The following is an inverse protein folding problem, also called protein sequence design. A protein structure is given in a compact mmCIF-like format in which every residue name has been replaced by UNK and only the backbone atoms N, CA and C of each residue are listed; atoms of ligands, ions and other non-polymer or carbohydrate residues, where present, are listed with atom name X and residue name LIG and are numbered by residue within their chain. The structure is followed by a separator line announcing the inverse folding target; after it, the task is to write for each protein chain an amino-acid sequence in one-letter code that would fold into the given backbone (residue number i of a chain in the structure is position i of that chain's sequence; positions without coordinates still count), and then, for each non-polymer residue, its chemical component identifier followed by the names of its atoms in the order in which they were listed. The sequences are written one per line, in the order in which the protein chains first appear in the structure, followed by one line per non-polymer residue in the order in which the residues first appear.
data_IF_162502578866
#
_entry.id   IF_162502578866
#
_cell.length_a   1.000
_cell.length_b   1.000
_cell.length_c   1.000
_cell.angle_alpha   90.00
_cell.angle_beta   90.00
_cell.angle_gamma   90.00
#
_symmetry.space_group_name_H-M   'P 1'
#
loop_
_entity.id
_entity.type
_entity.pdbx_description
1 polymer ?
#
# COMPACT_ATOMS: atom_id res chain seq x y z
N UNK A 1 -2.89 -15.36 -16.29
CA UNK A 1 -2.14 -14.46 -16.43
C UNK A 1 -2.10 -13.33 -15.15
N UNK A 2 -0.81 -12.93 -14.62
CA UNK A 2 -0.55 -12.49 -13.51
C UNK A 2 -0.50 -10.48 -14.10
N UNK A 3 -1.62 -9.74 -13.53
CA UNK A 3 -1.12 -8.20 -14.70
C UNK A 3 0.18 -8.04 -14.23
N UNK A 4 1.08 -7.30 -15.02
CA UNK A 4 2.45 -6.42 -14.37
C UNK A 4 2.07 -5.55 -14.60
N UNK A 5 2.56 -4.70 -13.52
CA UNK A 5 2.44 -3.46 -12.89
C UNK A 5 3.55 -2.75 -13.03
N UNK A 6 3.75 -1.23 -13.38
CA UNK A 6 5.39 -0.95 -13.65
C UNK A 6 5.41 -0.26 -12.19
N UNK A 7 6.61 0.29 -11.64
CA UNK A 7 6.55 1.25 -10.70
C UNK A 7 6.02 2.81 -10.81
N UNK A 8 6.60 3.09 -12.27
CA UNK A 8 5.90 4.01 -12.73
C UNK A 8 4.00 4.12 -12.42
N UNK A 9 3.48 3.27 -12.62
CA UNK A 9 2.29 3.29 -12.63
C UNK A 9 1.85 3.35 -11.18
N UNK A 10 1.90 2.44 -10.25
CA UNK A 10 2.15 2.56 -8.98
C UNK A 10 2.15 3.97 -8.58
N UNK A 11 2.98 4.27 -8.88
CA UNK A 11 3.13 6.07 -8.36
C UNK A 11 2.15 7.35 -8.79
N UNK A 12 1.64 6.84 -9.86
CA UNK A 12 0.56 7.48 -10.11
C UNK A 12 -0.61 7.53 -9.48
N UNK A 13 -0.71 6.50 -8.53
CA UNK A 13 -2.14 5.71 -7.14
C UNK A 13 -1.61 6.45 -6.38
N UNK A 14 -1.12 7.79 -6.28
CA UNK A 14 -0.56 7.85 -4.95
C UNK A 14 -1.38 9.08 -3.78
N UNK A 15 -3.33 9.27 -3.85
CA UNK A 15 -4.18 9.94 -3.23
C UNK A 15 -4.93 8.43 -2.34
N UNK A 16 -5.95 9.89 -1.39
CA UNK A 16 -6.58 9.17 -0.89
C UNK A 16 -7.43 8.16 -1.22
N UNK A 17 -8.09 8.62 -2.40
CA UNK A 17 -9.17 8.13 -3.18
C UNK A 17 -8.74 7.35 -4.59
N UNK A 18 -7.45 7.28 -3.94
CA UNK A 18 -6.48 6.52 -5.60
C UNK A 18 -5.25 5.81 -4.92
N UNK A 19 -5.49 4.59 -4.08
CA UNK A 19 -4.62 4.97 -3.29
C UNK A 19 -3.59 3.31 -3.58
N UNK A 20 -2.38 3.26 -3.75
CA UNK A 20 -1.80 1.83 -3.88
C UNK A 20 -0.69 1.86 -3.59
N UNK A 21 -0.18 0.62 -2.97
CA UNK A 21 1.12 0.51 -2.71
C UNK A 21 1.91 -0.59 -3.46
N UNK A 22 3.27 -0.67 -2.82
CA UNK A 22 3.33 -2.27 -3.40
C UNK A 22 4.28 -2.98 -1.80
N UNK A 23 3.88 -4.11 -1.97
CA UNK A 23 4.56 -4.48 -0.06
C UNK A 23 5.16 -6.30 -0.99
N UNK A 24 6.49 -6.42 -0.79
CA UNK A 24 6.71 -7.65 -1.11
C UNK A 24 6.73 -8.15 -2.79
N UNK A 25 6.60 -7.14 -3.28
CA UNK A 25 6.40 -7.15 -5.10
C UNK A 25 5.44 -7.11 -5.48
N UNK A 26 4.11 -7.07 -4.55
CA UNK A 26 2.98 -7.20 -5.26
C UNK A 26 2.44 -5.73 -5.01
N UNK A 27 1.58 -5.72 -5.64
CA UNK A 27 0.68 -4.00 -6.23
C UNK A 27 -0.70 -4.78 -5.18
N UNK A 28 -0.27 -3.20 -3.97
CA UNK A 28 -2.45 -3.58 -3.55
C UNK A 28 -3.12 -1.86 -3.55
N UNK A 29 -4.20 -1.91 -4.05
CA UNK A 29 -5.07 -1.25 -3.63
C UNK A 29 -5.91 -1.37 -2.50
N UNK A 30 -5.52 -0.20 -1.70
CA UNK A 30 -5.92 -0.31 -0.43
C UNK A 30 -6.91 1.30 -0.79
N UNK A 31 -7.56 1.67 -1.35
CA UNK A 31 -8.55 2.90 -1.59
C UNK A 31 -9.36 3.11 -0.61
N UNK A 32 -9.84 1.23 -0.81
CA UNK A 32 -11.69 0.99 0.35
C UNK A 32 -10.86 0.74 1.69
N UNK A 33 -9.75 -0.36 1.86
CA UNK A 33 -9.35 -0.41 3.31
C UNK A 33 -8.84 0.90 4.19
N UNK A 34 -8.57 2.22 3.68
CA UNK A 34 -7.54 2.96 4.29
C UNK A 34 -8.42 3.52 5.41
N UNK A 35 -10.34 3.12 5.28
CA UNK A 35 -10.87 3.91 6.47
C UNK A 35 -11.05 3.30 7.68
N UNK A 36 -10.78 1.78 7.02
CA UNK A 36 -10.46 0.27 7.71
C UNK A 36 -8.78 -0.45 8.48
N UNK A 37 -8.40 0.65 7.95
CA UNK A 37 -6.73 0.08 8.66
C UNK A 37 -6.46 0.15 10.28
N UNK A 38 -6.44 -0.29 10.71
CA UNK A 38 -6.00 -0.21 12.36
C UNK A 38 -4.88 1.02 12.42
N UNK A 39 -4.07 1.22 11.79
CA UNK A 39 -3.22 2.15 11.82
C UNK A 39 -3.64 3.67 11.80
N UNK A 40 -4.38 3.60 11.53
CA UNK A 40 -4.84 4.58 10.90
C UNK A 40 -4.32 4.89 9.27
N UNK A 41 -5.47 5.81 8.33
CA UNK A 41 -5.35 6.22 7.33
C UNK A 41 -4.23 7.37 6.87
N UNK A 42 -3.80 7.83 7.80
CA UNK A 42 -2.95 8.94 7.28
C UNK A 42 -1.16 7.97 6.85
N UNK A 43 -1.13 6.92 7.66
CA UNK A 43 -0.20 6.37 7.52
C UNK A 43 0.16 5.58 6.30
N UNK A 44 -0.57 4.94 5.65
CA UNK A 44 -1.14 4.49 4.45
C UNK A 44 -0.93 5.75 3.32
N UNK A 45 -1.59 7.20 3.24
CA UNK A 45 -1.56 7.95 2.12
C UNK A 45 -0.23 8.84 2.53
N UNK A 46 0.63 8.73 3.48
CA UNK A 46 2.50 8.96 3.28
C UNK A 46 2.91 8.26 2.44
N UNK A 47 2.48 6.56 2.49
CA UNK A 47 2.83 5.51 1.48
C UNK A 47 2.94 5.64 0.25
N UNK A 48 1.38 5.83 0.01
CA UNK A 48 1.38 5.93 -1.45
C UNK A 48 1.40 5.96 -2.16
N UNK A 49 1.81 5.54 -3.65
CA UNK A 49 2.36 5.25 -4.60
C UNK A 49 3.75 4.99 -4.39
N UNK A 50 3.64 4.22 -3.36
CA UNK A 50 5.29 3.58 -3.36
C UNK A 50 5.48 2.84 -2.81
N UNK A 51 7.12 1.53 -2.99
CA UNK A 51 7.33 0.67 -1.99
C UNK A 51 7.33 0.77 -0.88
N UNK A 52 6.10 0.11 0.07
CA UNK A 52 5.94 0.05 1.38
C UNK A 52 6.48 -0.74 2.50
N UNK A 53 7.43 -1.41 1.71
CA UNK A 53 7.49 -3.11 2.02
C UNK A 53 8.67 -2.86 3.53
N UNK A 54 9.15 -2.25 3.64
CA UNK A 54 10.33 -1.45 4.94
C UNK A 54 9.62 -0.77 5.85
N UNK A 55 8.47 -0.21 5.35
CA UNK A 55 7.19 0.45 6.89
C UNK A 55 6.64 -0.57 7.16
N UNK A 56 6.16 -1.24 6.22
CA UNK A 56 5.29 -2.43 6.70
C UNK A 56 5.92 -3.50 7.47
N UNK A 57 7.59 -3.48 7.64
CA UNK A 57 7.96 -4.81 8.47
C UNK A 57 8.46 -3.68 9.67
N UNK A 58 8.67 -2.88 9.70
CA UNK A 58 9.09 -1.90 10.36
C UNK A 58 8.50 -2.08 11.73
N UNK A 59 6.56 -1.39 11.05
CA UNK A 59 5.81 -1.44 12.10
C UNK A 59 5.82 -2.98 12.83
N UNK A 60 6.15 -3.62 12.34
CA UNK A 60 6.12 -5.47 12.85
C UNK A 60 4.22 -5.89 12.65
N UNK A 61 3.65 -5.73 11.83
CA UNK A 61 2.45 -6.38 11.21
C UNK A 61 2.36 -7.65 11.79
N UNK A 62 0.89 -8.20 12.60
CA UNK A 62 0.71 -9.56 12.48
C UNK A 62 0.51 -10.12 11.74
N UNK A 63 0.38 -11.57 11.45
CA UNK A 63 0.47 -12.67 10.93
C UNK A 63 -1.08 -12.39 9.96
N UNK A 64 -1.81 -12.52 10.37
CA UNK A 64 -3.29 -11.91 10.47
C UNK A 64 -3.44 -10.82 9.13
N UNK A 65 -2.27 -9.39 9.77
CA UNK A 65 -2.55 -8.61 8.70
C UNK A 65 -1.34 -8.46 7.79
N UNK A 66 -1.00 -9.65 7.23
CA UNK A 66 0.54 -10.20 6.45
C UNK A 66 -0.42 -10.45 5.08
#
# INVERSE_FOLDING_TARGET
MVKQISLAEVKEHNKASDLWVVIENKVYDLTKFRDEHPGGEEVLIEVAGRDATKDFDEVGHSQDAK
#
